data_IF_107100136567
#
_entry.id   IF_107100136567
#
_cell.length_a   1.000
_cell.length_b   1.000
_cell.length_c   1.000
_cell.angle_alpha   90.00
_cell.angle_beta   90.00
_cell.angle_gamma   90.00
#
_symmetry.space_group_name_H-M   'P 1'
#
loop_
_entity.id
_entity.type
_entity.pdbx_description
1 polymer ?
#
# COMPACT_ATOMS: atom_id res chain seq x y z
N UNK A 1 -8.17 5.48 -0.99
CA UNK A 1 -9.01 5.35 -2.42
C UNK A 1 -8.62 3.60 -1.94
N UNK A 2 -10.42 2.98 -2.26
CA UNK A 2 -10.56 1.92 -1.93
C UNK A 2 -10.41 1.30 -3.53
N UNK A 3 -10.35 0.05 -3.57
CA UNK A 3 -10.14 -0.93 -4.58
C UNK A 3 -11.37 -1.03 -5.25
N UNK A 4 -12.66 -0.71 -4.79
CA UNK A 4 -14.27 -0.29 -5.67
C UNK A 4 -13.39 0.77 -6.29
N UNK A 5 -13.35 1.68 -5.86
CA UNK A 5 -13.29 2.98 -7.21
C UNK A 5 -12.50 2.37 -8.13
N UNK A 6 -11.51 1.68 -8.80
CA UNK A 6 -11.17 1.18 -9.49
C UNK A 6 -11.63 0.58 -10.51
N UNK A 7 -12.60 -0.21 -9.89
CA UNK A 7 -13.55 -1.32 -10.91
C UNK A 7 -14.36 -0.40 -11.50
N UNK A 8 -14.80 0.92 -10.62
CA UNK A 8 -15.92 1.77 -10.90
C UNK A 8 -15.60 2.62 -11.83
N UNK A 9 -14.32 3.31 -12.01
CA UNK A 9 -13.50 3.93 -13.21
C UNK A 9 -13.13 3.38 -14.28
N UNK A 10 -13.27 1.77 -13.90
CA UNK A 10 -13.03 1.07 -15.71
C UNK A 10 -13.87 0.47 -15.91
N UNK A 11 -15.51 0.74 -15.93
CA UNK A 11 -16.82 0.88 -16.29
C UNK A 11 -17.23 -1.09 -16.32
N UNK A 12 -16.23 -1.74 -15.19
CA UNK A 12 -16.58 -3.13 -15.22
C UNK A 12 -17.14 -3.73 -13.96
N UNK A 13 -18.08 -4.92 -14.10
CA UNK A 13 -18.14 -5.67 -12.48
C UNK A 13 -17.02 -6.03 -12.11
N UNK A 14 -17.32 -6.29 -10.67
CA UNK A 14 -16.03 -5.96 -9.29
C UNK A 14 -15.35 -7.12 -9.67
N UNK A 15 -16.30 -8.70 -10.47
CA UNK A 15 -15.54 -9.75 -10.68
C UNK A 15 -14.67 -10.20 -11.63
N UNK A 16 -15.54 -9.29 -12.85
CA UNK A 16 -14.27 -9.24 -13.91
C UNK A 16 -12.63 -8.41 -13.43
N UNK A 17 -13.02 -7.25 -13.23
CA UNK A 17 -11.45 -6.60 -12.96
C UNK A 17 -10.93 -7.51 -11.93
N UNK A 18 -11.28 -7.76 -10.58
CA UNK A 18 -10.43 -8.76 -10.30
C UNK A 18 -9.74 -9.90 -10.35
N UNK A 19 -10.73 -10.75 -11.56
CA UNK A 19 -10.10 -11.96 -12.29
C UNK A 19 -8.65 -11.19 -13.59
N UNK A 20 -8.94 -10.15 -14.01
CA UNK A 20 -8.15 -9.05 -14.87
C UNK A 20 -7.00 -8.87 -13.83
N UNK A 21 -7.50 -8.43 -13.17
CA UNK A 21 -6.03 -7.73 -12.02
C UNK A 21 -5.35 -9.18 -11.89
N UNK A 22 -5.84 -9.76 -11.07
CA UNK A 22 -4.60 -11.08 -10.44
C UNK A 22 -4.22 -11.89 -12.27
N UNK A 23 -4.90 -11.52 -13.22
CA UNK A 23 -3.98 -12.04 -14.57
C UNK A 23 -2.71 -10.95 -14.80
N UNK A 24 -2.93 -9.82 -14.29
CA UNK A 24 -1.84 -8.76 -15.16
C UNK A 24 -0.80 -9.05 -13.48
N UNK A 25 -1.38 -9.01 -12.42
CA UNK A 25 -0.77 -8.82 -11.11
C UNK A 25 0.09 -9.58 -10.37
N UNK A 26 -0.56 -10.81 -10.73
CA UNK A 26 -0.52 -12.21 -10.13
C UNK A 26 -1.05 -12.55 -8.59
N UNK A 27 -1.72 -11.00 -8.20
CA UNK A 27 -2.13 -11.22 -7.00
C UNK A 27 -3.94 -10.34 -6.47
N UNK A 28 -4.58 -10.68 -5.80
CA UNK A 28 -5.43 -10.01 -5.57
C UNK A 28 -5.42 -8.05 -5.41
N UNK A 29 -6.32 -7.50 -6.21
CA UNK A 29 -6.22 -5.93 -5.86
C UNK A 29 -5.81 -5.45 -4.73
N UNK A 30 -6.26 -6.05 -3.70
CA UNK A 30 -6.58 -5.16 -2.33
C UNK A 30 -5.28 -5.85 -1.54
N UNK A 31 -4.83 -7.13 -2.03
CA UNK A 31 -3.33 -7.38 -1.52
C UNK A 31 -2.37 -6.68 -2.16
N UNK A 32 -2.41 -6.01 -3.74
CA UNK A 32 -1.40 -5.61 -4.16
C UNK A 32 -1.50 -4.43 -3.78
N UNK A 33 -2.77 -3.52 -3.70
CA UNK A 33 -2.48 -2.08 -3.19
C UNK A 33 -2.28 -1.99 -1.78
N UNK A 34 -2.32 -3.00 -1.02
CA UNK A 34 -1.84 -3.18 0.29
C UNK A 34 0.04 -3.16 0.43
N UNK A 35 0.38 -3.86 -0.03
CA UNK A 35 1.81 -4.12 -0.99
C UNK A 35 2.81 -2.97 -1.48
N UNK A 36 1.70 -2.58 -2.41
CA UNK A 36 2.26 -0.93 -3.25
C UNK A 36 2.22 0.09 -2.32
N UNK A 37 1.18 0.33 -1.20
CA UNK A 37 1.69 1.58 -0.55
C UNK A 37 2.61 1.55 0.70
N UNK A 38 2.54 0.09 1.25
CA UNK A 38 4.00 -0.10 2.13
C UNK A 38 5.44 0.25 0.90
N UNK A 39 5.53 0.17 -0.13
CA UNK A 39 6.57 0.16 -1.08
C UNK A 39 6.56 1.71 -1.31
N UNK A 40 6.00 2.58 -1.37
CA UNK A 40 5.98 3.83 -1.58
C UNK A 40 6.28 4.32 -0.36
N UNK A 41 5.61 3.78 0.80
CA UNK A 41 6.15 4.36 2.11
C UNK A 41 7.49 4.29 2.38
N UNK A 42 8.17 3.31 2.11
CA UNK A 42 9.84 2.19 2.16
C UNK A 42 10.35 3.72 1.16
N UNK A 43 10.01 3.62 -0.06
CA UNK A 43 10.79 4.58 -0.75
C UNK A 43 10.68 6.13 -0.18
N UNK A 44 9.69 6.72 0.28
CA UNK A 44 9.57 7.74 0.91
C UNK A 44 10.28 8.24 2.10
N UNK A 45 10.54 7.19 2.97
CA UNK A 45 11.24 7.22 4.68
C UNK A 45 12.65 7.10 3.74
N UNK A 46 13.45 6.26 3.34
CA UNK A 46 14.87 5.89 2.59
C UNK A 46 15.57 6.34 1.57
N UNK A 47 14.48 6.82 0.75
CA UNK A 47 14.80 7.81 -0.68
C UNK A 47 14.63 10.04 -0.17
N UNK A 48 13.90 10.32 0.43
CA UNK A 48 13.33 11.49 0.72
C UNK A 48 13.34 12.01 2.12
N UNK A 49 13.97 10.72 2.97
CA UNK A 49 14.17 11.20 4.54
C UNK A 49 12.86 11.98 4.66
N UNK A 50 11.45 11.26 4.97
CA UNK A 50 10.17 11.39 5.02
C UNK A 50 10.45 10.85 6.62
N UNK A 51 9.17 11.75 7.56
CA UNK A 51 9.19 11.04 8.82
C UNK A 51 8.36 10.24 8.69
N UNK A 52 8.66 9.07 9.22
CA UNK A 52 7.36 8.06 9.00
C UNK A 52 6.20 8.61 9.18
N UNK A 53 5.69 9.15 10.64
CA UNK A 53 4.64 10.01 10.75
C UNK A 53 3.67 10.90 9.87
N UNK A 54 4.64 11.13 9.12
CA UNK A 54 3.71 11.94 7.70
C UNK A 54 3.54 10.97 6.67
N UNK A 55 4.64 9.91 6.04
CA UNK A 55 4.38 9.19 5.67
C UNK A 55 2.84 7.98 5.11
N UNK A 56 2.75 7.82 6.59
CA UNK A 56 1.61 7.24 7.10
C UNK A 56 0.24 7.55 6.76
N UNK A 57 0.09 8.38 6.56
CA UNK A 57 -1.39 9.27 5.85
C UNK A 57 -1.30 9.22 4.37
N UNK A 58 -0.08 9.72 3.97
CA UNK A 58 0.36 9.90 2.61
C UNK A 58 -0.34 8.78 1.91
N UNK A 59 0.78 7.67 2.08
CA UNK A 59 0.42 6.62 1.66
C UNK A 59 -1.16 5.90 1.83
N UNK A 60 -2.16 6.48 2.37
CA UNK A 60 -3.65 6.31 2.62
C UNK A 60 -3.09 5.31 4.10
N UNK A 61 -2.68 5.10 4.85
CA UNK A 61 -3.25 4.47 5.80
C UNK A 61 -4.35 5.19 7.23
N UNK A 62 -4.95 4.64 7.78
CA UNK A 62 -5.81 5.49 8.26
C UNK A 62 -5.01 5.41 9.82
N UNK A 63 -4.10 4.84 10.07
CA UNK A 63 -3.46 4.61 11.62
C UNK A 63 -2.13 4.15 11.34
N UNK A 64 -1.50 4.91 12.58
CA UNK A 64 -0.25 4.53 12.14
C UNK A 64 0.58 3.18 12.86
N UNK A 65 -0.21 3.17 13.90
CA UNK A 65 -0.13 1.70 14.60
C UNK A 65 -0.35 0.66 13.58
N UNK A 66 -1.56 0.44 12.73
CA UNK A 66 -1.67 -0.84 11.17
C UNK A 66 -0.61 -0.31 10.94
N UNK A 67 -0.22 0.98 10.43
CA UNK A 67 1.30 0.83 9.18
C UNK A 67 2.38 0.46 9.84
N UNK A 68 2.71 0.58 10.83
CA UNK A 68 4.00 0.61 11.46
C UNK A 68 3.78 -1.35 11.92
N UNK A 69 2.85 -2.14 12.41
CA UNK A 69 3.01 -3.58 12.47
C UNK A 69 3.08 -4.09 10.73
N UNK A 70 1.99 -3.27 9.64
CA UNK A 70 1.99 -3.88 8.05
C UNK A 70 3.64 -3.76 7.80
N UNK A 71 4.04 -2.53 7.86
CA UNK A 71 5.72 -2.79 7.36
C UNK A 71 6.63 -3.22 7.96
N UNK A 72 6.68 -4.11 9.54
CA UNK A 72 6.93 -4.21 10.01
C UNK A 72 7.09 -5.73 9.46
N UNK A 73 5.95 -6.04 9.67
CA UNK A 73 5.44 -8.02 8.99
C UNK A 73 6.20 -7.77 7.15
N UNK A 74 6.08 -6.87 6.71
CA UNK A 74 6.57 -7.12 5.37
C UNK A 74 8.22 -6.63 4.97
N UNK A 75 8.80 -5.88 5.67
CA UNK A 75 10.36 -5.38 5.68
C UNK A 75 11.31 -6.29 6.78
N UNK A 76 10.70 -6.33 7.61
CA UNK A 76 11.52 -7.10 8.93
C UNK A 76 12.08 -6.15 10.00
N UNK A 77 11.98 -4.65 10.05
CA UNK A 77 12.11 -3.21 11.04
C UNK A 77 11.09 -2.32 10.81
N UNK A 78 11.15 -1.63 11.73
CA UNK A 78 10.30 -0.50 11.84
C UNK A 78 10.45 0.71 11.44
N UNK A 79 9.32 1.13 10.69
CA UNK A 79 9.24 2.44 9.87
C UNK A 79 10.21 3.57 10.32
N UNK A 80 10.22 3.56 11.60
CA UNK A 80 11.15 4.54 12.62
C UNK A 80 12.38 4.09 12.57
N UNK A 81 13.05 2.63 12.28
CA UNK A 81 14.30 2.26 11.67
C UNK A 81 15.38 2.34 10.50
N UNK A 82 13.58 2.48 9.63
CA UNK A 82 14.27 2.98 8.24
C UNK A 82 14.69 4.37 7.81
N UNK A 83 14.00 5.55 8.81
CA UNK A 83 14.65 6.78 8.95
C UNK A 83 15.86 6.66 8.76
N UNK A 84 16.73 7.74 8.37
CA UNK A 84 18.05 7.99 8.06
C UNK A 84 18.11 9.55 9.19
#
# INVERSE_FOLDING_TARGET
MWVWNFAMLTGRSLATFKRDFKKVFGDSPGRWLHDTRLKEAHYQIQKNGKKPSSVFLEVGFESFAHFSNAFKVKYGYSPKSAAI
#
